data_IF_235915943250
#
_entry.id   IF_235915943250
#
_cell.length_a   1.000
_cell.length_b   1.000
_cell.length_c   1.000
_cell.angle_alpha   90.00
_cell.angle_beta   90.00
_cell.angle_gamma   90.00
#
_symmetry.space_group_name_H-M   'P 1'
#
loop_
_entity.id
_entity.type
_entity.pdbx_description
1 polymer ?
#
# COMPACT_ATOMS: atom_id res chain seq x y z
N UNK A 1 -7.03 9.71 -10.29
CA UNK A 1 -6.46 8.52 -10.99
C UNK A 1 -5.24 7.57 -10.26
N UNK A 2 -5.82 6.76 -10.24
CA UNK A 2 -4.59 5.39 -9.27
C UNK A 2 -4.00 5.38 -10.98
N UNK A 3 -2.40 5.12 -10.22
CA UNK A 3 -1.29 4.79 -11.19
C UNK A 3 -1.90 3.64 -11.45
N UNK A 4 -1.81 3.04 -12.57
CA UNK A 4 -1.68 2.03 -12.96
C UNK A 4 -0.57 0.58 -12.89
N UNK A 5 0.91 1.45 -12.46
CA UNK A 5 1.59 0.70 -12.15
C UNK A 5 1.23 0.00 -10.30
N UNK A 6 0.71 1.15 -9.62
CA UNK A 6 0.23 0.51 -8.13
C UNK A 6 -1.24 0.17 -7.99
N UNK A 7 -1.94 -0.12 -9.24
CA UNK A 7 -2.77 -1.06 -9.11
C UNK A 7 -2.73 -2.36 -9.46
N UNK A 8 -1.50 -2.42 -10.47
CA UNK A 8 -1.16 -4.08 -11.11
C UNK A 8 -0.38 -4.85 -10.12
N UNK A 9 0.71 -4.23 -9.86
CA UNK A 9 1.59 -5.14 -9.08
C UNK A 9 0.80 -5.52 -7.51
N UNK A 10 -0.38 -5.51 -7.40
CA UNK A 10 -1.65 -5.40 -6.22
C UNK A 10 -2.66 -6.71 -6.76
N UNK A 11 -3.48 -6.16 -7.84
CA UNK A 11 -3.88 -6.95 -8.92
C UNK A 11 -2.91 -8.16 -9.70
N UNK A 12 -1.94 -7.86 -9.70
CA UNK A 12 -1.44 -9.48 -10.13
C UNK A 12 -0.92 -10.36 -8.63
N UNK A 13 -0.78 -9.74 -7.77
CA UNK A 13 -0.66 -10.31 -6.43
C UNK A 13 -2.19 -11.16 -5.78
N UNK A 14 -3.30 -10.20 -6.01
CA UNK A 14 -4.47 -10.63 -6.03
C UNK A 14 -5.06 -11.51 -6.81
N UNK A 15 -4.45 -11.81 -7.96
CA UNK A 15 -4.60 -12.75 -9.19
C UNK A 15 -3.69 -14.18 -8.76
N UNK A 16 -3.04 -13.95 -8.07
CA UNK A 16 -2.27 -15.05 -7.86
C UNK A 16 -3.21 -16.03 -6.44
N UNK A 17 -4.19 -15.66 -5.96
CA UNK A 17 -4.37 -16.63 -4.80
C UNK A 17 -5.34 -16.97 -5.73
N UNK A 18 -6.30 -16.77 -6.85
CA UNK A 18 -6.98 -17.94 -7.59
C UNK A 18 -8.07 -16.77 -8.36
N UNK A 19 -7.91 -17.11 -9.72
CA UNK A 19 -8.93 -16.98 -10.91
C UNK A 19 -10.05 -15.77 -10.22
N UNK A 20 -9.38 -14.65 -10.97
CA UNK A 20 -10.80 -13.32 -10.55
C UNK A 20 -10.93 -12.24 -12.06
N UNK A 21 -11.71 -13.34 -13.13
CA UNK A 21 -12.41 -12.52 -14.18
C UNK A 21 -12.56 -11.14 -14.10
N UNK A 22 -13.59 -11.46 -12.89
CA UNK A 22 -14.84 -10.23 -12.37
C UNK A 22 -13.96 -9.04 -12.08
N UNK A 23 -12.30 -8.81 -11.64
CA UNK A 23 -12.37 -7.24 -11.76
C UNK A 23 -11.58 -6.29 -12.70
N UNK A 24 -11.58 -7.06 -13.73
CA UNK A 24 -11.28 -6.73 -15.24
C UNK A 24 -12.46 -5.92 -15.70
N UNK A 25 -13.28 -6.81 -15.72
CA UNK A 25 -14.98 -6.74 -16.65
C UNK A 25 -15.59 -5.72 -15.46
N UNK A 26 -15.47 -5.47 -14.40
CA UNK A 26 -15.53 -4.10 -13.57
C UNK A 26 -14.48 -3.13 -13.39
N UNK A 27 -13.61 -3.35 -13.92
CA UNK A 27 -12.50 -2.41 -14.05
C UNK A 27 -12.92 -0.61 -14.45
N UNK A 28 -13.16 0.52 -14.52
CA UNK A 28 -13.65 1.12 -15.28
C UNK A 28 -12.50 2.15 -15.95
N UNK A 29 -11.85 1.38 -16.43
CA UNK A 29 -10.43 1.70 -17.23
C UNK A 29 -10.98 2.24 -18.75
N UNK A 30 -9.66 2.79 -19.45
CA UNK A 30 -9.88 3.27 -20.80
C UNK A 30 -9.37 1.64 -21.92
N UNK A 31 -10.17 1.46 -22.91
CA UNK A 31 -9.64 0.78 -23.38
C UNK A 31 -8.78 -0.44 -23.83
N UNK A 32 -7.57 0.26 -24.04
CA UNK A 32 -6.18 0.15 -24.21
C UNK A 32 -5.81 -0.23 -22.57
N UNK A 33 -6.22 -0.30 -21.44
CA UNK A 33 -5.91 -0.36 -19.86
C UNK A 33 -7.00 -1.63 -19.60
N UNK A 34 -7.80 -1.68 -20.19
CA UNK A 34 -8.20 -2.80 -19.82
C UNK A 34 -7.76 -4.24 -20.71
N UNK A 35 -7.51 -3.44 -22.05
CA UNK A 35 -6.70 -4.87 -22.87
C UNK A 35 -5.68 -5.42 -22.40
N UNK A 36 -4.99 -4.42 -21.74
CA UNK A 36 -3.79 -4.97 -20.90
C UNK A 36 -4.46 -5.78 -19.96
N UNK A 37 -5.21 -5.36 -18.72
CA UNK A 37 -5.74 -6.55 -17.97
C UNK A 37 -5.78 -7.46 -18.30
N UNK A 38 -6.51 -7.94 -19.68
CA UNK A 38 -7.18 -9.09 -20.17
C UNK A 38 -5.69 -9.98 -20.45
N UNK A 39 -4.88 -9.37 -21.15
CA UNK A 39 -3.57 -9.79 -21.73
C UNK A 39 -2.91 -10.45 -20.81
N UNK A 40 -2.69 -9.68 -19.53
CA UNK A 40 -2.04 -10.14 -18.18
C UNK A 40 -2.51 -11.52 -18.11
N UNK A 41 -3.80 -11.09 -18.09
CA UNK A 41 -4.92 -12.00 -17.03
C UNK A 41 -4.52 -13.61 -17.89
N UNK A 42 -4.72 -13.27 -19.31
CA UNK A 42 -4.48 -14.43 -20.14
C UNK A 42 -3.34 -15.51 -19.89
N UNK A 43 -2.42 -14.63 -19.81
CA UNK A 43 -0.65 -14.89 -19.55
C UNK A 43 -0.63 -15.74 -18.06
N UNK A 44 -0.78 -15.16 -17.22
CA UNK A 44 -1.17 -15.50 -15.95
C UNK A 44 -1.59 -16.97 -16.09
N UNK A 45 -2.82 -16.84 -16.25
CA UNK A 45 -3.25 -18.25 -16.34
C UNK A 45 -3.00 -19.40 -17.35
N UNK A 46 -2.71 -18.98 -18.29
CA UNK A 46 -1.90 -20.11 -19.39
C UNK A 46 -0.43 -20.33 -18.79
N UNK A 47 0.27 -20.16 -18.04
CA UNK A 47 1.46 -20.46 -17.18
C UNK A 47 1.54 -21.71 -15.81
N UNK A 48 1.72 -22.81 -16.47
CA UNK A 48 1.73 -24.05 -15.84
C UNK A 48 2.53 -24.05 -14.64
N UNK A 49 2.57 -22.99 -13.64
CA UNK A 49 4.07 -22.43 -12.24
C UNK A 49 3.23 -22.34 -11.38
N UNK A 50 3.19 -23.27 -10.23
CA UNK A 50 2.89 -22.84 -8.97
C UNK A 50 3.50 -22.08 -8.26
N UNK A 51 4.61 -21.55 -9.05
CA UNK A 51 5.38 -20.44 -8.08
C UNK A 51 5.75 -19.46 -9.38
N UNK A 52 5.91 -18.41 -9.60
CA UNK A 52 6.14 -17.48 -10.28
C UNK A 52 7.05 -16.34 -10.15
N UNK A 53 8.41 -16.46 -10.34
CA UNK A 53 8.97 -15.25 -9.82
C UNK A 53 8.65 -13.78 -9.89
N UNK A 54 8.85 -13.02 -9.25
CA UNK A 54 8.60 -11.76 -9.06
C UNK A 54 8.96 -10.87 -10.46
N UNK A 55 10.68 -11.06 -10.77
CA UNK A 55 11.21 -10.67 -11.95
C UNK A 55 10.36 -10.98 -13.25
N UNK A 56 9.86 -12.22 -13.30
CA UNK A 56 8.89 -12.56 -14.01
C UNK A 56 7.61 -11.74 -14.67
N UNK A 57 6.87 -11.49 -13.45
CA UNK A 57 5.94 -10.54 -13.48
C UNK A 57 6.67 -9.20 -13.72
N UNK A 58 7.27 -9.07 -13.18
CA UNK A 58 8.03 -7.26 -13.97
C UNK A 58 8.34 -7.06 -14.92
N UNK A 59 8.99 -8.24 -15.82
CA UNK A 59 9.26 -8.20 -17.20
C UNK A 59 8.04 -8.08 -17.68
N UNK A 60 7.31 -8.58 -17.54
CA UNK A 60 5.92 -8.41 -18.25
C UNK A 60 4.93 -7.56 -17.95
N UNK A 61 5.10 -7.04 -16.76
CA UNK A 61 4.29 -5.43 -16.55
C UNK A 61 5.20 -4.37 -17.34
N UNK A 62 6.13 -4.16 -17.37
CA UNK A 62 7.16 -3.17 -18.03
C UNK A 62 7.40 -3.59 -19.18
N UNK A 63 6.71 -4.50 -19.70
CA UNK A 63 6.41 -4.85 -21.55
C UNK A 63 7.72 -5.07 -22.25
N UNK A 64 8.45 -5.69 -21.52
CA UNK A 64 9.93 -5.79 -22.28
C UNK A 64 9.64 -6.82 -22.77
N UNK A 65 8.37 -7.54 -23.58
CA UNK A 65 8.20 -8.53 -25.00
C UNK A 65 8.04 -7.29 -25.59
N UNK A 66 7.98 -6.01 -25.61
CA UNK A 66 7.62 -4.81 -26.81
C UNK A 66 6.50 -5.31 -27.65
N UNK A 67 5.16 -5.82 -26.61
CA UNK A 67 3.86 -5.53 -27.25
C UNK A 67 3.51 -4.47 -27.11
N UNK A 68 3.11 -4.05 -28.93
CA UNK A 68 2.48 -2.72 -29.13
C UNK A 68 1.30 -2.86 -28.52
N UNK A 69 1.17 -1.54 -27.60
CA UNK A 69 -0.37 -0.79 -27.78
C UNK A 69 -0.48 -0.86 -25.92
N UNK A 70 0.46 -1.43 -25.39
CA UNK A 70 0.71 -2.34 -23.59
C UNK A 70 1.77 -1.14 -23.10
N UNK A 71 1.27 -0.29 -22.28
CA UNK A 71 2.14 1.10 -21.34
C UNK A 71 1.28 1.22 -20.50
N UNK A 72 2.02 1.22 -19.44
CA UNK A 72 1.30 1.64 -18.16
C UNK A 72 2.74 2.73 -17.75
N UNK A 73 2.17 4.17 -17.05
CA UNK A 73 2.87 5.20 -16.76
C UNK A 73 3.74 4.49 -15.66
N UNK A 74 5.29 4.94 -16.26
CA UNK A 74 6.22 4.04 -15.12
C UNK A 74 6.57 5.22 -14.28
N UNK A 75 5.81 6.49 -13.68
CA UNK A 75 5.39 7.27 -12.70
C UNK A 75 4.07 7.40 -12.43
N UNK A 76 3.96 7.39 -10.81
CA UNK A 76 2.58 7.34 -10.08
C UNK A 76 2.26 8.68 -9.90
N UNK A 77 1.27 9.44 -10.57
CA UNK A 77 0.75 10.98 -10.16
C UNK A 77 -0.58 10.88 -9.43
N UNK A 78 -0.42 11.53 -8.32
CA UNK A 78 -1.51 11.98 -7.16
C UNK A 78 -2.45 12.62 -7.99
N UNK A 79 -3.96 12.73 -8.03
CA UNK A 79 -4.39 13.93 -8.27
C UNK A 79 -5.45 14.11 -6.70
N UNK A 80 -6.85 13.63 -7.04
CA UNK A 80 -7.65 13.50 -5.58
C UNK A 80 -7.37 12.91 -4.49
N UNK A 81 -6.27 12.08 -4.89
CA UNK A 81 -5.40 11.37 -3.60
C UNK A 81 -3.93 12.21 -3.17
N UNK A 82 -3.54 13.17 -3.57
CA UNK A 82 -2.66 13.67 -3.26
C UNK A 82 -2.52 13.98 -2.44
N UNK A 83 -1.73 13.86 -1.15
CA UNK A 83 -1.17 13.96 0.31
C UNK A 83 -0.74 15.59 0.12
N UNK A 84 -1.13 16.74 1.70
CA UNK A 84 -0.41 17.29 1.74
C UNK A 84 0.86 17.23 2.05
N UNK A 85 1.07 16.17 2.21
CA UNK A 85 3.00 15.88 2.37
C UNK A 85 2.99 14.04 1.77
N UNK A 86 4.73 14.24 1.46
CA UNK A 86 4.72 12.73 1.27
C UNK A 86 4.13 11.97 1.66
N UNK A 87 3.80 11.30 2.99
CA UNK A 87 3.59 9.92 3.65
C UNK A 87 2.33 10.39 3.76
N UNK A 88 1.23 11.05 3.26
CA UNK A 88 -0.26 10.89 3.54
C UNK A 88 -0.70 11.20 2.00
N UNK A 89 -1.74 10.12 2.49
CA UNK A 89 -3.25 9.91 1.79
C UNK A 89 -2.85 8.79 0.48
N UNK A 90 -2.22 9.02 -0.51
CA UNK A 90 -1.96 8.48 -1.53
C UNK A 90 -1.80 6.99 -2.14
N UNK A 91 -1.78 6.28 -2.02
CA UNK A 91 -1.90 4.75 -2.32
C UNK A 91 -3.34 4.13 -1.54
N UNK A 92 -3.37 3.99 -0.14
CA UNK A 92 -3.87 3.85 0.73
C UNK A 92 -5.61 4.47 0.22
N UNK A 93 -5.38 5.81 -0.15
CA UNK A 93 -6.59 6.69 -0.76
C UNK A 93 -6.96 6.16 -2.37
N UNK A 94 -6.24 5.82 -3.18
CA UNK A 94 -5.94 5.68 -3.86
C UNK A 94 -6.95 3.82 -4.46
N UNK A 95 -6.70 3.28 -3.05
CA UNK A 95 -7.42 1.64 -3.00
C UNK A 95 -8.80 1.66 -2.96
N UNK A 96 -9.36 2.70 -1.75
CA UNK A 96 -10.39 2.50 -1.17
C UNK A 96 -11.20 3.32 -2.50
N UNK A 97 -10.64 4.41 -3.31
CA UNK A 97 -11.26 4.96 -4.46
C UNK A 97 -11.48 3.48 -5.39
N UNK A 98 -10.76 2.92 -5.56
CA UNK A 98 -10.62 1.24 -6.63
C UNK A 98 -11.66 0.66 -5.89
N UNK A 99 -11.68 0.09 -4.98
CA UNK A 99 -12.46 -0.64 -4.27
C UNK A 99 -13.84 -0.07 -4.34
N UNK A 100 -14.54 1.07 -4.14
CA UNK A 100 -15.70 1.78 -3.90
C UNK A 100 -16.26 1.46 -5.61
N UNK A 101 -15.20 2.22 -6.34
CA UNK A 101 -16.05 1.78 -7.84
C UNK A 101 -15.83 0.42 -8.54
N UNK A 102 -15.21 -0.49 -7.89
CA UNK A 102 -15.39 -2.17 -8.13
C UNK A 102 -17.45 -2.20 -7.75
N UNK A 103 -16.94 -2.20 -6.38
CA UNK A 103 -18.17 -2.56 -5.54
C UNK A 103 -19.91 -1.53 -6.81
N UNK A 104 -19.60 -0.46 -6.86
CA UNK A 104 -20.46 0.42 -7.33
C UNK A 104 -21.28 -0.33 -9.15
N UNK A 105 -19.20 -0.86 -9.64
CA UNK A 105 -19.57 -1.38 -11.11
C UNK A 105 -20.46 -2.77 -11.39
N UNK A 106 -19.98 -3.67 -10.63
CA UNK A 106 -20.42 -4.55 -10.19
C UNK A 106 -22.25 -4.62 -9.74
N UNK A 107 -22.74 -3.37 -9.12
CA UNK A 107 -23.97 -3.39 -8.76
C UNK A 107 -25.23 -2.70 -9.89
N UNK A 108 -23.95 -1.77 -10.55
CA UNK A 108 -24.59 -0.97 -11.85
C UNK A 108 -24.53 -2.03 -13.35
N UNK A 109 -23.52 -2.89 -13.34
CA UNK A 109 -24.08 -4.03 -14.61
C UNK A 109 -23.86 -5.47 -14.03
N UNK A 110 -24.80 -5.70 -13.84
CA UNK A 110 -24.99 -7.43 -12.94
C UNK A 110 -24.71 -8.32 -14.06
N UNK A 111 -24.53 -7.67 -15.74
CA UNK A 111 -24.47 -8.50 -16.53
C UNK A 111 -22.47 -8.92 -16.68
N UNK A 112 -22.02 -8.12 -15.89
CA UNK A 112 -20.78 -7.68 -16.16
C UNK A 112 -20.37 -9.17 -15.85
N UNK A 113 -20.66 -9.67 -14.60
CA UNK A 113 -20.09 -11.09 -14.09
C UNK A 113 -21.08 -12.31 -14.80
N UNK A 114 -21.69 -12.33 -15.57
CA UNK A 114 -22.09 -13.20 -16.17
C UNK A 114 -21.47 -14.44 -17.38
N UNK A 115 -21.69 -15.47 -16.91
CA UNK A 115 -20.31 -16.22 -17.55
C UNK A 115 -19.31 -16.75 -16.88
N UNK A 116 -19.31 -16.04 -15.53
CA UNK A 116 -17.99 -15.90 -14.74
C UNK A 116 -18.53 -17.04 -13.21
N UNK A 117 -17.40 -17.61 -13.03
CA UNK A 117 -17.58 -18.36 -11.26
C UNK A 117 -18.40 -17.40 -10.14
N UNK A 118 -18.27 -16.16 -10.73
CA UNK A 118 -18.62 -15.22 -9.70
C UNK A 118 -20.21 -14.89 -10.01
N UNK A 119 -21.09 -15.07 -11.09
CA UNK A 119 -22.37 -15.20 -11.23
C UNK A 119 -23.33 -15.63 -10.14
N UNK A 120 -24.00 -14.16 -9.93
CA UNK A 120 -25.20 -14.43 -8.57
C UNK A 120 -24.29 -14.47 -7.25
N UNK A 121 -22.99 -14.16 -7.03
CA UNK A 121 -22.38 -13.90 -5.59
C UNK A 121 -22.26 -12.43 -5.76
N UNK A 122 -23.13 -12.30 -4.58
CA UNK A 122 -23.02 -10.47 -4.02
C UNK A 122 -21.68 -10.34 -3.63
N UNK A 123 -21.27 -10.87 -2.85
CA UNK A 123 -20.13 -11.06 -1.75
C UNK A 123 -18.90 -10.82 -3.14
N UNK A 124 -18.93 -11.40 -4.48
CA UNK A 124 -17.38 -11.78 -5.12
C UNK A 124 -16.45 -10.84 -4.84
N UNK A 125 -17.14 -9.36 -5.12
CA UNK A 125 -16.34 -8.27 -5.05
C UNK A 125 -15.53 -7.80 -3.66
N UNK A 126 -16.26 -8.31 -2.72
CA UNK A 126 -15.71 -7.80 -1.12
C UNK A 126 -14.94 -8.97 -0.62
N UNK A 127 -15.22 -10.17 -1.28
CA UNK A 127 -14.04 -11.81 -0.88
C UNK A 127 -12.69 -11.28 -1.80
N UNK A 128 -12.98 -10.75 -2.95
CA UNK A 128 -11.86 -10.14 -3.76
C UNK A 128 -10.80 -9.39 -2.64
N UNK A 129 -11.72 -8.02 -2.65
CA UNK A 129 -10.75 -6.72 -1.57
C UNK A 129 -10.57 -7.44 -0.53
N UNK A 130 -10.81 -8.55 -0.05
CA UNK A 130 -10.23 -8.71 1.50
C UNK A 130 -9.30 -9.71 1.61
N UNK A 131 -9.11 -10.42 0.29
CA UNK A 131 -8.36 -11.39 0.23
C UNK A 131 -6.86 -10.26 0.05
N UNK A 132 -7.19 -9.76 -1.13
CA UNK A 132 -6.17 -8.28 -1.66
C UNK A 132 -5.41 -7.98 -0.37
N UNK A 133 -6.22 -7.28 0.52
CA UNK A 133 -5.77 -6.46 1.73
C UNK A 133 -5.24 -7.65 2.33
N UNK A 134 -5.92 -8.53 2.79
CA UNK A 134 -4.82 -9.61 3.66
C UNK A 134 -3.59 -9.65 3.04
N UNK A 135 -3.38 -10.34 1.82
CA UNK A 135 -2.67 -10.58 1.36
C UNK A 135 -1.17 -9.80 1.07
N UNK A 136 -1.39 -8.57 0.78
CA UNK A 136 -0.45 -7.88 -0.66
C UNK A 136 -0.55 -6.30 0.04
N UNK A 137 -1.64 -5.97 0.60
CA UNK A 137 -1.80 -4.70 1.25
C UNK A 137 -0.64 -4.47 2.44
N UNK A 138 0.14 -3.38 1.92
CA UNK A 138 1.75 -2.84 2.91
C UNK A 138 1.25 -2.71 4.35
N UNK A 139 0.24 -1.93 4.79
CA UNK A 139 0.09 -2.05 6.15
C UNK A 139 -1.30 -3.01 6.95
N UNK A 140 0.04 -3.82 7.28
CA UNK A 140 -0.64 -5.21 7.96
C UNK A 140 -1.48 -4.52 9.03
N UNK A 141 -1.34 -3.24 10.16
CA UNK A 141 -2.10 -2.91 11.06
C UNK A 141 -3.74 -2.66 10.25
N UNK A 142 -3.52 -1.88 9.25
CA UNK A 142 -4.48 -1.51 8.35
C UNK A 142 -5.81 -3.05 8.09
N UNK A 143 -4.71 -3.78 7.86
CA UNK A 143 -5.56 -5.14 6.82
C UNK A 143 -6.03 -5.99 8.23
N UNK A 144 -5.63 -5.90 8.95
CA UNK A 144 -5.67 -6.84 10.59
C UNK A 144 -7.16 -6.24 10.81
N UNK A 145 -7.54 -5.17 11.09
CA UNK A 145 -8.56 -4.13 11.09
C UNK A 145 -9.12 -4.07 10.26
N UNK A 146 -9.42 -3.79 8.45
CA UNK A 146 -10.53 -4.51 7.46
C UNK A 146 -10.69 -5.93 8.45
N UNK A 147 -9.75 -7.02 8.10
CA UNK A 147 -10.45 -8.60 8.26
C UNK A 147 -11.16 -8.05 9.69
N UNK A 148 -11.26 -7.38 10.60
CA UNK A 148 -12.07 -7.66 11.72
C UNK A 148 -13.36 -7.36 11.48
N UNK A 149 -13.47 -6.28 10.70
CA UNK A 149 -14.89 -6.23 10.28
C UNK A 149 -15.61 -6.90 9.21
N UNK A 150 -14.41 -6.97 8.11
CA UNK A 150 -15.10 -8.08 7.22
C UNK A 150 -15.65 -9.53 7.80
N UNK A 151 -15.03 -10.15 8.91
CA UNK A 151 -15.37 -11.03 9.59
C UNK A 151 -16.57 -11.12 10.54
N UNK A 152 -16.82 -9.60 10.89
CA UNK A 152 -18.08 -9.35 11.81
C UNK A 152 -19.20 -9.76 11.05
N UNK A 153 -19.47 -8.70 9.65
CA UNK A 153 -20.92 -8.65 9.18
C UNK A 153 -20.93 -9.20 7.71
N UNK A 154 -19.45 -9.10 6.61
CA UNK A 154 -19.44 -9.49 5.39
C UNK A 154 -20.37 -10.37 4.71
N UNK A 155 -20.39 -11.60 5.67
CA UNK A 155 -20.99 -12.50 5.22
C UNK A 155 -22.99 -12.43 5.47
N UNK A 156 -23.21 -11.73 5.88
CA UNK A 156 -24.65 -10.87 5.72
C UNK A 156 -24.81 -10.14 4.77
N UNK A 157 -23.69 -9.83 3.51
CA UNK A 157 -24.18 -8.76 2.42
C UNK A 157 -25.01 -10.44 1.54
N UNK A 158 -26.41 -9.84 1.04
CA UNK A 158 -26.95 -10.29 0.06
C UNK A 158 -27.19 -10.11 -1.12
N UNK A 159 -26.50 -9.15 -2.13
CA UNK A 159 -26.67 -7.93 -2.65
C UNK A 159 -25.55 -7.31 -3.03
N UNK A 160 -25.54 -6.83 -4.84
CA UNK A 160 -24.17 -6.01 -5.13
C UNK A 160 -24.17 -4.41 -4.21
N UNK A 161 -25.78 -3.93 -4.50
CA UNK A 161 -25.90 -2.69 -3.60
C UNK A 161 -25.77 -3.16 -2.18
N UNK A 162 -26.34 -3.82 -1.10
CA UNK A 162 -25.94 -4.16 0.14
C UNK A 162 -24.03 -3.95 0.18
N UNK A 163 -23.07 -4.49 -0.56
CA UNK A 163 -22.09 -4.56 -0.83
C UNK A 163 -21.50 -3.25 -1.07
N UNK A 164 -21.70 -2.72 -2.08
CA UNK A 164 -21.34 -0.99 -1.96
C UNK A 164 -21.66 -0.42 -0.69
N UNK A 165 -22.70 -0.14 -0.42
CA UNK A 165 -23.00 0.15 1.13
C UNK A 165 -22.45 -0.56 2.30
N UNK A 166 -21.97 -1.62 2.35
CA UNK A 166 -21.09 -2.42 3.35
C UNK A 166 -19.97 -2.11 3.29
N UNK A 167 -19.14 -1.69 2.18
CA UNK A 167 -17.84 -1.35 2.05
C UNK A 167 -18.05 0.62 2.43
N UNK A 168 -18.65 1.22 2.15
CA UNK A 168 -19.02 2.34 2.49
C UNK A 168 -19.30 2.99 4.02
N UNK A 169 -20.34 1.74 5.01
CA UNK A 169 -20.01 1.85 6.18
C UNK A 169 -18.81 1.53 6.74
N UNK A 170 -18.43 0.60 6.72
CA UNK A 170 -16.89 0.23 6.71
C UNK A 170 -16.14 1.15 6.52
N UNK A 171 -16.19 1.92 5.75
CA UNK A 171 -14.94 3.04 5.26
C UNK A 171 -15.41 4.23 6.18
N UNK A 172 -16.39 4.69 6.97
CA UNK A 172 -17.26 5.32 7.37
C UNK A 172 -16.58 5.02 9.00
N UNK A 173 -16.62 4.09 9.40
CA UNK A 173 -16.22 3.18 10.45
C UNK A 173 -14.54 3.73 10.83
N UNK A 174 -13.37 3.29 9.74
CA UNK A 174 -12.98 3.39 9.48
C UNK A 174 -12.08 5.18 9.66
N UNK A 175 -12.99 6.26 9.00
CA UNK A 175 -12.45 7.69 9.19
C UNK A 175 -12.91 7.82 10.60
N UNK A 176 -14.22 7.43 11.03
CA UNK A 176 -14.27 7.95 12.64
C UNK A 176 -13.43 7.20 13.11
N UNK A 177 -12.25 6.25 13.00
CA UNK A 177 -11.64 6.12 14.49
C UNK A 177 -10.16 6.57 13.68
N UNK A 178 -9.88 7.18 12.43
CA UNK A 178 -8.75 8.06 11.91
C UNK A 178 -8.70 9.44 12.49
N UNK A 179 -9.78 9.93 12.29
CA UNK A 179 -10.32 11.64 13.31
C UNK A 179 -9.53 11.74 14.07
N UNK A 180 -8.12 13.09 13.98
CA UNK A 180 -7.45 12.89 14.50
C UNK A 180 -6.46 12.46 14.88
N UNK A 181 -5.90 11.68 14.34
CA UNK A 181 -4.52 10.57 14.22
C UNK A 181 -3.86 11.28 13.83
N UNK A 182 -2.48 11.09 14.35
CA UNK A 182 -1.16 11.52 13.41
C UNK A 182 -0.96 11.13 12.49
N UNK A 183 -1.74 10.19 11.36
CA UNK A 183 -1.58 9.59 10.27
C UNK A 183 -2.70 10.41 9.53
N UNK A 184 -3.66 11.04 9.98
CA UNK A 184 -4.70 12.23 9.45
C UNK A 184 -4.01 13.53 8.67
N UNK A 185 -4.50 13.63 6.85
CA UNK A 185 -4.14 15.16 6.48
C UNK A 185 -5.01 15.98 7.02
N UNK A 186 -4.08 17.10 7.64
CA UNK A 186 -4.80 18.66 7.88
C UNK A 186 -5.40 19.10 6.84
N UNK A 187 -4.94 18.73 5.90
CA UNK A 187 -6.14 19.38 4.15
C UNK A 187 -6.77 18.77 3.94
N UNK A 188 -6.94 17.47 4.41
CA UNK A 188 -8.02 16.27 4.04
C UNK A 188 -8.58 15.51 5.40
N UNK A 189 -9.59 16.46 6.65
CA UNK A 189 -9.76 15.60 7.75
C UNK A 189 -10.34 14.53 7.42
N UNK A 190 -10.68 13.51 8.13
CA UNK A 190 -11.55 12.40 8.53
C UNK A 190 -12.74 12.93 8.93
N UNK A 191 -13.78 12.51 7.60
CA UNK A 191 -15.35 13.02 8.66
C UNK A 191 -16.30 11.90 8.21
N UNK A 192 -17.03 11.44 8.57
CA UNK A 192 -18.61 10.81 8.15
C UNK A 192 -18.57 11.58 6.83
N UNK A 193 -18.53 10.41 5.82
CA UNK A 193 -18.73 10.93 4.27
C UNK A 193 -19.74 10.04 3.66
N UNK A 194 -20.60 10.49 2.75
CA UNK A 194 -20.43 11.90 2.52
C UNK A 194 -21.29 13.46 4.00
N UNK A 195 -20.19 14.40 3.26
CA UNK A 195 -20.82 15.13 3.94
C UNK A 195 -22.41 16.31 3.32
N UNK A 196 -23.22 16.92 4.59
CA UNK A 196 -24.20 17.06 4.12
C UNK A 196 -24.32 18.45 2.77
N UNK A 197 -22.72 19.22 2.61
CA UNK A 197 -22.54 19.80 1.84
C UNK A 197 -22.39 18.99 0.04
N UNK A 198 -21.64 17.85 0.23
CA UNK A 198 -21.53 16.64 -1.02
C UNK A 198 -23.05 16.10 -1.39
N UNK A 199 -23.84 15.87 -0.67
CA UNK A 199 -25.10 14.61 -0.68
C UNK A 199 -26.71 15.15 0.61
N UNK A 200 -27.07 16.84 0.29
CA UNK A 200 -27.72 16.52 1.81
C UNK A 200 -28.89 15.71 1.51
N UNK A 201 -29.53 15.30 0.67
CA UNK A 201 -30.30 14.11 0.39
C UNK A 201 -30.13 13.02 1.06
N UNK A 202 -28.45 12.42 1.08
CA UNK A 202 -28.28 11.37 2.09
C UNK A 202 -27.97 11.46 3.67
N UNK A 203 -28.46 12.42 4.25
CA UNK A 203 -28.85 12.66 5.46
C UNK A 203 -30.03 12.96 6.11
N UNK A 204 -30.52 12.36 6.89
CA UNK A 204 -31.48 12.68 7.58
C UNK A 204 -31.81 12.50 8.99
N UNK A 205 -33.13 13.20 9.88
CA UNK A 205 -33.54 13.10 11.46
C UNK A 205 -34.44 12.62 11.22
N UNK A 206 -33.86 11.21 12.52
CA UNK A 206 -35.16 10.45 13.29
C UNK A 206 -35.16 10.65 14.41
N UNK A 207 -36.08 11.11 15.36
CA UNK A 207 -36.65 11.68 16.86
C UNK A 207 -34.92 12.75 17.28
N UNK A 208 -34.48 13.03 16.26
CA UNK A 208 -33.93 14.27 16.51
C UNK A 208 -32.29 13.53 16.58
N UNK A 209 -32.04 12.56 15.97
CA UNK A 209 -30.87 11.79 15.62
C UNK A 209 -30.31 11.92 13.92
N UNK A 210 -29.38 11.92 13.91
CA UNK A 210 -29.14 11.98 12.44
C UNK A 210 -28.95 10.34 12.24
N UNK A 211 -29.67 10.28 10.67
CA UNK A 211 -29.86 9.11 10.37
C UNK A 211 -29.03 9.40 8.55
N UNK A 212 -28.79 7.72 8.32
CA UNK A 212 -28.07 7.90 6.85
C UNK A 212 -29.88 7.10 6.01
N UNK A 213 -30.36 8.04 4.85
CA UNK A 213 -30.88 7.65 3.87
C UNK A 213 -29.97 6.56 2.89
N UNK A 214 -30.38 5.34 3.17
CA UNK A 214 -29.36 4.66 2.39
C UNK A 214 -29.54 4.34 0.86
N UNK A 215 -30.91 4.83 0.51
CA UNK A 215 -31.03 4.71 -1.13
C UNK A 215 -30.73 6.04 -1.39
N UNK A 216 -30.44 6.99 -0.73
CA UNK A 216 -29.90 8.75 -1.61
C UNK A 216 -28.63 8.04 -1.31
N UNK A 217 -27.86 7.88 -0.50
CA UNK A 217 -26.17 7.11 -0.01
C UNK A 217 -26.14 5.99 -1.38
N UNK A 218 -27.04 5.19 -2.02
CA UNK A 218 -26.53 4.42 -2.60
C UNK A 218 -26.54 4.84 -4.19
N UNK A 219 -27.91 6.18 -4.54
CA UNK A 219 -27.79 7.28 -5.52
C UNK A 219 -26.77 7.90 -5.57
N UNK A 220 -26.20 8.38 -4.76
CA UNK A 220 -24.96 9.08 -4.38
C UNK A 220 -23.77 8.68 -4.62
N UNK A 221 -23.47 7.06 -3.89
CA UNK A 221 -22.17 6.87 -4.63
C UNK A 221 -22.24 5.57 -6.35
N UNK A 222 -23.30 5.57 -7.00
CA UNK A 222 -23.50 5.53 -8.03
C UNK A 222 -23.13 5.94 -9.15
N UNK A 223 -23.72 7.44 -8.57
CA UNK A 223 -23.09 8.92 -9.58
C UNK A 223 -21.47 8.88 -9.24
N UNK A 224 -21.14 9.08 -7.69
CA UNK A 224 -19.50 9.01 -7.48
C UNK A 224 -18.36 8.29 -8.00
N UNK A 225 -18.98 7.33 -7.96
CA UNK A 225 -18.02 6.26 -8.69
C UNK A 225 -18.19 5.53 -10.11
N UNK A 226 -19.14 6.48 -10.77
CA UNK A 226 -19.44 5.99 -11.60
C UNK A 226 -18.68 6.53 -12.95
N UNK A 227 -18.24 5.40 -14.31
CA UNK A 227 -17.73 5.44 -15.26
C UNK A 227 -17.71 7.27 -15.71
N UNK A 228 -18.77 7.83 -15.64
CA UNK A 228 -18.79 8.98 -16.37
C UNK A 228 -18.32 10.52 -15.60
N UNK A 229 -17.99 9.80 -14.39
CA UNK A 229 -17.55 11.13 -13.42
C UNK A 229 -15.90 10.62 -13.15
N UNK A 230 -15.54 10.04 -14.04
CA UNK A 230 -13.85 9.85 -13.92
C UNK A 230 -13.67 10.88 -14.88
N UNK A 231 -12.49 11.90 -14.85
CA UNK A 231 -12.34 13.23 -15.05
C UNK A 231 -10.74 12.15 -15.89
N UNK A 232 -10.50 12.60 -17.47
CA UNK A 232 -9.37 12.05 -18.08
C UNK A 232 -8.33 12.94 -18.35
N UNK A 233 -8.40 13.91 -17.55
CA UNK A 233 -7.64 15.44 -17.94
C UNK A 233 -6.17 15.17 -17.73
N UNK A 234 -6.19 14.29 -16.42
CA UNK A 234 -4.69 13.45 -16.24
C UNK A 234 -4.01 12.54 -16.60
N UNK A 235 -4.67 12.03 -17.47
CA UNK A 235 -4.70 10.14 -17.91
C UNK A 235 -3.51 10.11 -18.74
N UNK A 236 -3.48 11.71 -20.07
CA UNK A 236 -1.76 11.31 -20.61
C UNK A 236 -0.65 11.91 -20.16
N UNK A 237 0.14 10.78 -19.86
CA UNK A 237 2.00 11.79 -19.58
C UNK A 237 2.34 12.77 -20.34
N UNK A 238 2.09 12.74 -21.62
CA UNK A 238 2.26 14.20 -22.27
C UNK A 238 1.90 14.94 -21.97
N UNK A 239 0.99 15.24 -21.51
CA UNK A 239 -0.11 16.40 -21.49
C UNK A 239 0.79 17.43 -20.61
N UNK A 240 1.52 18.71 -20.97
CA UNK A 240 1.82 19.56 -20.40
C UNK A 240 1.05 20.19 -18.97
N UNK A 241 0.86 20.14 -18.04
CA UNK A 241 0.48 20.45 -16.63
C UNK A 241 1.73 21.32 -16.04
N UNK A 242 1.03 22.73 -15.77
CA UNK A 242 2.14 23.45 -15.05
C UNK A 242 1.87 23.05 -13.57
N UNK A 243 3.14 22.63 -13.00
CA UNK A 243 3.49 22.76 -11.89
C UNK A 243 3.38 23.90 -10.88
N UNK A 244 2.29 23.54 -10.15
CA UNK A 244 2.17 25.14 -9.51
C UNK A 244 3.56 25.40 -8.28
N UNK A 245 3.68 26.19 -8.91
CA UNK A 245 4.83 26.76 -8.14
C UNK A 245 4.34 27.69 -6.91
N UNK A 246 4.53 26.59 -5.77
CA UNK A 246 4.30 27.69 -4.60
C UNK A 246 5.51 27.78 -3.85
N UNK A 247 6.51 28.97 -4.12
CA UNK A 247 7.54 29.51 -4.19
C UNK A 247 7.96 31.04 -4.39
N UNK A 248 7.70 31.80 -3.72
CA UNK A 248 7.58 33.32 -3.14
C UNK A 248 8.82 34.03 -4.10
N UNK A 249 8.32 34.70 -5.06
CA UNK A 249 9.31 35.63 -5.86
C UNK A 249 9.81 36.92 -4.47
N UNK A 250 10.86 36.30 -4.16
CA UNK A 250 11.82 37.84 -4.28
C UNK A 250 12.50 38.26 -5.48
N UNK A 251 12.02 39.54 -5.74
CA UNK A 251 12.56 40.34 -6.92
C UNK A 251 14.04 40.70 -6.12
N UNK A 252 15.21 40.56 -7.00
CA UNK A 252 16.15 41.85 -6.74
C UNK A 252 16.74 41.83 -8.23
N UNK A 253 17.02 42.65 -8.73
CA UNK A 253 17.52 42.93 -10.20
C UNK A 253 19.08 43.41 -10.66
N UNK A 254 19.72 42.34 -11.15
CA UNK A 254 20.60 42.79 -11.96
C UNK A 254 20.94 42.39 -13.02
N UNK A 255 20.96 43.21 -14.37
CA UNK A 255 21.47 43.18 -15.63
C UNK A 255 22.93 42.83 -16.19
N UNK A 256 23.72 42.11 -17.07
CA UNK A 256 23.92 41.72 -18.09
C UNK A 256 24.61 40.80 -19.12
N UNK A 257 24.73 40.66 -20.35
CA UNK A 257 24.10 39.61 -21.16
C UNK A 257 25.75 38.99 -21.86
N UNK A 258 25.16 37.70 -22.82
CA UNK A 258 26.19 37.49 -23.61
C UNK A 258 25.97 35.69 -23.64
N UNK A 259 25.27 35.64 -25.05
CA UNK A 259 25.55 34.34 -25.33
C UNK A 259 26.64 33.05 -25.42
N UNK A 260 26.78 32.36 -25.67
CA UNK A 260 27.03 31.04 -26.40
C UNK A 260 26.62 29.78 -25.93
N UNK A 261 26.54 29.02 -27.19
CA UNK A 261 26.13 27.30 -27.43
C UNK A 261 27.30 26.27 -27.00
N UNK A 262 26.97 25.29 -27.25
CA UNK A 262 27.83 24.14 -26.04
C UNK A 262 29.22 23.26 -26.92
N UNK A 263 29.51 22.46 -25.87
CA UNK A 263 29.74 21.55 -26.44
C UNK A 263 29.75 20.43 -25.31
N UNK A 264 29.34 19.00 -25.86
CA UNK A 264 29.51 17.73 -24.49
C UNK A 264 30.57 18.20 -23.78
N UNK A 265 29.78 16.91 -21.99
CA UNK A 265 30.77 16.01 -21.76
C UNK A 265 29.87 15.72 -20.83
N UNK A 266 30.57 14.43 -20.05
CA UNK A 266 29.62 13.67 -19.60
C UNK A 266 29.40 13.78 -17.94
N UNK A 267 27.80 12.96 -17.77
CA UNK A 267 27.10 12.97 -16.54
C UNK A 267 27.88 12.33 -15.00
N UNK A 268 28.76 13.34 -14.04
CA UNK A 268 29.41 12.57 -12.94
C UNK A 268 28.29 12.23 -12.37
N UNK A 269 27.51 11.03 -11.51
CA UNK A 269 26.93 10.48 -10.56
C UNK A 269 27.86 11.04 -9.30
N UNK A 270 27.06 11.87 -8.14
CA UNK A 270 28.18 11.96 -6.41
C UNK A 270 27.20 10.67 -6.26
N UNK A 271 28.63 10.34 -5.80
CA UNK A 271 29.05 9.02 -4.69
C UNK A 271 29.06 9.57 -3.53
N UNK A 272 27.38 9.90 -2.88
CA UNK A 272 27.44 9.67 -1.26
C UNK A 272 27.76 8.42 -0.63
N UNK A 273 28.62 7.32 -0.49
CA UNK A 273 28.70 6.86 0.38
C UNK A 273 30.25 6.37 0.67
N UNK A 274 30.83 6.88 0.75
CA UNK A 274 32.30 6.87 1.15
C UNK A 274 32.87 7.80 2.39
N UNK A 275 31.84 8.05 3.58
CA UNK A 275 32.36 8.41 4.66
C UNK A 275 32.41 8.08 5.53
N UNK A 276 31.78 6.85 6.05
CA UNK A 276 31.57 6.15 7.21
C UNK A 276 32.38 5.00 7.27
N UNK A 277 33.75 4.46 7.05
CA UNK A 277 34.81 3.94 7.69
C UNK A 277 36.39 4.72 7.73
N UNK A 278 36.41 5.22 8.96
CA UNK A 278 37.89 5.45 9.54
C UNK A 278 37.54 5.10 10.91
N UNK A 279 38.68 4.29 11.44
CA UNK A 279 38.65 4.31 12.61
C UNK A 279 39.97 5.72 13.43
N UNK A 280 39.56 6.01 14.46
CA UNK A 280 40.34 7.07 15.41
C UNK A 280 40.83 6.28 16.35
N UNK A 281 41.95 6.25 16.80
CA UNK A 281 43.06 5.96 17.80
C UNK A 281 42.78 6.56 18.97
N UNK A 282 43.77 5.79 19.94
CA UNK A 282 43.67 6.43 21.52
C UNK A 282 44.41 7.45 21.75
N UNK A 283 44.15 8.06 23.35
CA UNK A 283 45.14 8.82 24.16
C UNK A 283 45.08 10.17 23.83
N UNK A 284 44.89 11.18 25.15
CA UNK A 284 45.46 11.06 26.30
C UNK A 284 44.57 12.56 26.92
N UNK A 285 44.56 12.15 28.48
CA UNK A 285 44.42 12.48 29.56
C UNK A 285 44.50 14.36 29.83
N UNK A 286 43.58 14.86 30.29
CA UNK A 286 44.31 15.69 31.18
C UNK A 286 42.14 16.33 32.00
N UNK A 287 42.67 17.03 33.00
CA UNK A 287 41.78 17.20 33.72
C UNK A 287 41.17 18.95 34.27
N UNK A 288 39.67 18.84 34.65
CA UNK A 288 39.13 19.72 35.35
C UNK A 288 37.77 19.57 35.76
N UNK A 289 37.49 19.32 36.83
CA UNK A 289 36.59 19.29 37.85
C UNK A 289 35.67 20.99 37.57
N UNK A 290 34.23 20.93 36.99
CA UNK A 290 33.51 21.47 38.38
C UNK A 290 31.52 21.51 38.04
N UNK A 291 30.78 21.09 38.76
CA UNK A 291 29.90 20.88 38.52
C UNK A 291 28.57 22.00 38.47
N UNK A 292 28.08 22.26 37.13
CA UNK A 292 26.73 23.00 37.11
C UNK A 292 25.59 22.67 36.75
N UNK A 293 24.94 22.23 37.18
CA UNK A 293 23.56 22.24 36.64
C UNK A 293 22.64 22.68 35.43
N UNK A 294 22.92 21.42 34.28
CA UNK A 294 22.24 21.29 33.45
C UNK A 294 21.38 20.05 32.53
N UNK A 295 20.02 20.18 33.11
CA UNK A 295 19.12 19.09 31.87
C UNK A 295 19.35 19.21 30.69
N UNK A 296 20.40 17.85 29.89
CA UNK A 296 19.94 18.12 28.87
C UNK A 296 19.28 16.78 28.47
N UNK A 297 18.33 16.31 28.45
CA UNK A 297 17.63 14.96 27.47
C UNK A 297 18.37 15.08 26.11
N UNK A 298 19.02 14.32 26.02
CA UNK A 298 19.30 14.01 24.56
C UNK A 298 19.36 12.58 24.51
N UNK A 299 18.45 11.34 23.85
CA UNK A 299 17.66 10.75 23.23
C UNK A 299 17.04 9.66 24.46
N UNK A 300 15.93 10.51 24.46
CA UNK A 300 14.42 9.62 24.85
C UNK A 300 13.99 8.67 24.78
N UNK A 301 14.69 7.09 25.31
CA UNK A 301 13.92 6.15 25.58
C UNK A 301 14.40 5.29 26.87
N UNK A 302 13.44 5.47 27.37
CA UNK A 302 13.49 5.03 29.19
C UNK A 302 14.09 3.72 29.45
N UNK A 303 14.42 3.12 29.61
CA UNK A 303 15.05 1.37 29.72
C UNK A 303 15.17 1.37 31.11
N UNK A 304 14.81 0.84 32.16
CA UNK A 304 14.94 0.43 33.19
C UNK A 304 16.06 -0.38 33.51
N UNK A 305 16.90 -0.12 34.43
CA UNK A 305 18.46 -1.35 34.86
C UNK A 305 17.29 -2.38 35.05
N UNK A 306 15.98 -2.60 34.77
CA UNK A 306 15.48 -3.90 34.86
C UNK A 306 15.90 -5.01 33.23
N UNK A 307 15.75 -3.93 32.30
CA UNK A 307 15.28 -4.26 31.03
C UNK A 307 16.97 -4.96 30.77
N UNK A 308 18.30 -4.15 30.90
CA UNK A 308 19.43 -4.26 30.80
C UNK A 308 19.72 -5.98 31.51
N UNK A 309 18.67 -6.22 32.56
CA UNK A 309 19.65 -7.43 33.33
C UNK A 309 18.43 -8.82 32.73
N UNK A 310 17.53 -7.88 32.14
CA UNK A 310 16.46 -8.98 31.43
C UNK A 310 17.72 -9.56 30.31
N UNK A 311 17.95 -8.38 29.69
CA UNK A 311 18.76 -9.08 28.30
C UNK A 311 19.76 -10.33 28.60
N UNK A 312 20.76 -9.72 29.47
CA UNK A 312 21.53 -10.41 30.04
C UNK A 312 21.34 -11.43 30.22
N UNK A 313 20.27 -11.70 30.93
CA UNK A 313 20.13 -13.12 31.63
C UNK A 313 19.75 -13.88 30.57
N UNK A 314 18.49 -13.31 29.33
CA UNK A 314 18.49 -14.43 28.29
C UNK A 314 19.78 -14.74 27.06
N UNK A 315 20.61 -13.71 27.38
CA UNK A 315 21.57 -13.97 26.55
C UNK A 315 22.58 -14.94 26.79
N UNK A 316 22.42 -14.84 28.29
CA UNK A 316 23.43 -16.10 29.20
C UNK A 316 22.58 -17.60 29.05
N UNK A 317 21.14 -17.15 29.18
CA UNK A 317 20.05 -18.60 29.18
C UNK A 317 20.66 -19.35 27.32
N UNK A 318 19.92 -18.32 26.43
CA UNK A 318 20.18 -19.04 25.14
C UNK A 318 21.61 -19.55 24.64
N UNK A 319 22.44 -19.08 25.00
CA UNK A 319 24.33 -19.37 24.94
C UNK A 319 24.42 -20.59 25.32
N UNK A 320 24.10 -20.94 26.64
CA UNK A 320 24.21 -22.21 27.93
C UNK A 320 23.35 -23.13 27.18
N UNK A 321 21.77 -22.57 26.54
CA UNK A 321 21.20 -23.94 25.31
C UNK A 321 21.99 -24.07 24.50
N UNK A 322 22.09 -23.56 23.63
CA UNK A 322 22.84 -24.04 22.39
C UNK A 322 24.33 -24.59 23.02
N UNK A 323 24.62 -24.40 23.67
CA UNK A 323 26.22 -25.04 23.67
C UNK A 323 25.80 -26.49 24.72
N UNK A 324 24.66 -26.94 25.52
CA UNK A 324 24.03 -28.18 25.77
C UNK A 324 23.05 -28.83 24.05
N UNK A 325 23.03 -28.24 23.38
CA UNK A 325 22.33 -28.89 22.21
C UNK A 325 23.48 -28.97 21.39
N UNK A 326 24.62 -28.50 21.06
CA UNK A 326 26.06 -28.29 20.33
C UNK A 326 26.55 -30.26 20.91
N UNK A 327 26.57 -29.92 22.59
CA UNK A 327 26.87 -31.59 23.24
C UNK A 327 26.20 -32.61 23.14
N UNK A 328 25.13 -32.38 22.78
CA UNK A 328 23.93 -33.24 22.77
C UNK A 328 24.03 -33.60 21.49
N UNK A 329 24.03 -33.19 20.43
CA UNK A 329 24.05 -33.55 19.11
C UNK A 329 25.67 -34.45 18.49
N UNK A 330 26.87 -33.61 19.22
CA UNK A 330 28.21 -34.12 19.14
C UNK A 330 28.26 -35.39 20.57
N UNK A 331 27.71 -35.54 20.96
CA UNK A 331 27.49 -37.13 21.90
C UNK A 331 26.95 -37.93 20.70
N UNK A 332 25.60 -37.76 20.61
CA UNK A 332 24.69 -37.98 19.42
C UNK A 332 25.60 -38.70 18.02
N UNK A 333 25.94 -38.10 17.68
CA UNK A 333 27.10 -37.95 16.46
C UNK A 333 28.01 -38.86 16.65
N UNK A 334 29.01 -39.03 18.26
CA UNK A 334 29.93 -39.98 18.20
C UNK A 334 29.33 -41.47 18.36
N UNK A 335 27.91 -41.23 18.89
CA UNK A 335 27.61 -42.76 19.42
C UNK A 335 26.83 -43.43 18.47
N UNK A 336 26.67 -42.59 17.10
CA UNK A 336 26.49 -43.17 15.99
C UNK A 336 27.79 -43.61 15.16
N UNK A 337 28.81 -43.28 15.38
CA UNK A 337 29.88 -43.71 14.81
C UNK A 337 30.40 -44.89 15.41
N UNK A 338 30.24 -44.96 16.76
CA UNK A 338 30.56 -46.05 17.22
C UNK A 338 29.75 -47.15 16.92
N UNK A 339 28.37 -47.45 16.57
CA UNK A 339 27.47 -48.36 16.14
C UNK A 339 27.88 -48.59 14.82
N UNK A 340 28.61 -47.91 13.97
CA UNK A 340 29.24 -47.81 12.64
C UNK A 340 30.29 -48.99 12.27
N UNK A 341 31.01 -48.76 13.37
CA UNK A 341 32.48 -49.35 13.55
C UNK A 341 32.57 -50.62 14.53
N UNK A 342 31.48 -51.33 14.65
CA UNK A 342 31.55 -52.87 14.92
C UNK A 342 32.31 -53.83 13.59
N UNK A 343 33.08 -54.31 13.57
CA UNK A 343 34.00 -55.38 12.57
C UNK A 343 32.37 -56.82 12.73
N UNK A 344 32.02 -56.65 11.93
CA UNK A 344 31.64 -58.55 12.00
C UNK A 344 32.58 -59.58 12.48
N UNK A 345 32.26 -59.98 13.42
CA UNK A 345 33.20 -61.60 13.46
C UNK A 345 31.56 -62.39 13.94
#
# INVERSE_FOLDING_TARGET
MLSAASVYLDLTAAFYSLTVPSSIQLFPGRPHVVKLLETLQEWLVSMPLDKIPYDAILDLVNNKMRISGIYLTNRVAWVGCQGSRAPLRGYPCSLWKLFHSLTVQAAVRPDALANTEFEGDAQAVLKTIRRYIREFFGCRECAQHFESMAKESMDSVKTAEEAALWLWKRHNVVNKRLAGAPSEDPKSPKVEWPTPDLCPACHEEINGLHNWNEKEVFAFLKRHYGIKEISLQYADPNSDHPETEDGKKDNLHTKDPRQNKPPDQPIVKPDFMKKLVQPMEKEKISDHRDGLKTSVSFLGLGFSNIDMSLCVVLYITSSLFLTIMYFFFRVRSKRWKIRYNRPYV
#
